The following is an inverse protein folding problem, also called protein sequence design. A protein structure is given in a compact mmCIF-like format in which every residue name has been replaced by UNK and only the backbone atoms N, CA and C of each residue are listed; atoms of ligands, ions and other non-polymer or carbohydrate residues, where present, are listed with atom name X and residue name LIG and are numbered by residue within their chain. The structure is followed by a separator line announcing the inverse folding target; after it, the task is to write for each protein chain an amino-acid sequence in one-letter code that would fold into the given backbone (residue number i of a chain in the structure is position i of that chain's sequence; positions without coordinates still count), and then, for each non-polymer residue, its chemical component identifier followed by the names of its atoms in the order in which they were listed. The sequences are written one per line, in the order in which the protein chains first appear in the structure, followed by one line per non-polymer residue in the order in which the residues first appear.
data_IF_591807738874
#
_entry.id   IF_591807738874
#
_cell.length_a   1.000
_cell.length_b   1.000
_cell.length_c   1.000
_cell.angle_alpha   90.00
_cell.angle_beta   90.00
_cell.angle_gamma   90.00
#
_symmetry.space_group_name_H-M   'P 1'
#
loop_
_entity.id
_entity.type
_entity.pdbx_description
1 polymer ?
#
# COMPACT_ATOMS: atom_id res chain seq x y z
N UNK A 1 5.00 29.91 -3.88
CA UNK A 1 4.58 30.19 -5.25
C UNK A 1 3.48 28.73 -5.39
N UNK A 2 2.08 28.83 -5.71
CA UNK A 2 1.44 27.91 -5.82
C UNK A 2 2.53 26.46 -6.52
N UNK A 3 2.76 25.50 -6.25
CA UNK A 3 2.95 24.54 -6.97
C UNK A 3 1.90 23.68 -8.01
N UNK A 4 2.57 24.13 -8.95
CA UNK A 4 1.48 23.49 -10.98
C UNK A 4 2.98 21.99 -10.59
N UNK A 5 2.08 21.33 -11.43
CA UNK A 5 2.39 19.69 -12.11
C UNK A 5 3.56 19.54 -12.60
N UNK A 6 4.23 20.72 -12.87
CA UNK A 6 5.74 20.33 -13.50
C UNK A 6 6.68 20.30 -12.14
N UNK A 7 6.05 21.34 -11.81
CA UNK A 7 7.19 21.63 -9.67
C UNK A 7 6.80 20.20 -9.31
N UNK A 8 5.68 19.66 -8.88
CA UNK A 8 5.24 18.56 -8.10
C UNK A 8 6.23 17.47 -8.53
N UNK A 9 6.07 17.63 -9.76
CA UNK A 9 6.42 16.03 -10.63
C UNK A 9 8.21 16.04 -10.16
N UNK A 10 8.81 17.39 -10.31
CA UNK A 10 10.28 17.54 -9.75
C UNK A 10 10.63 17.41 -8.08
N UNK A 11 9.91 17.47 -7.65
CA UNK A 11 10.10 17.39 -6.12
C UNK A 11 9.88 16.03 -5.76
N UNK A 12 9.11 14.99 -5.78
CA UNK A 12 8.57 13.92 -6.37
C UNK A 12 9.83 12.70 -6.66
N UNK A 13 10.55 13.61 -8.03
CA UNK A 13 11.89 12.84 -8.71
C UNK A 13 12.41 12.70 -7.52
N UNK A 14 13.06 13.99 -7.11
CA UNK A 14 13.91 14.56 -5.84
C UNK A 14 13.86 13.49 -4.57
N UNK A 15 12.81 13.57 -4.31
CA UNK A 15 12.61 12.14 -3.33
C UNK A 15 12.75 10.87 -3.99
N UNK A 16 12.90 10.55 -5.03
CA UNK A 16 13.54 9.65 -5.74
C UNK A 16 12.16 8.52 -6.05
N UNK A 17 11.22 9.21 -6.05
CA UNK A 17 10.01 8.44 -7.04
C UNK A 17 9.79 8.65 -8.79
N UNK A 18 9.99 7.49 -8.97
CA UNK A 18 9.78 7.63 -10.53
C UNK A 18 8.07 7.77 -11.20
N UNK A 19 8.07 9.21 -11.20
CA UNK A 19 7.09 9.93 -11.80
C UNK A 19 6.65 9.79 -13.15
N UNK A 20 5.45 9.12 -13.63
CA UNK A 20 5.16 8.50 -14.44
C UNK A 20 3.80 9.48 -15.06
N UNK A 21 3.01 10.74 -14.17
CA UNK A 21 2.03 11.45 -14.54
C UNK A 21 1.59 12.42 -13.25
N UNK A 22 1.72 13.36 -13.69
CA UNK A 22 1.14 14.16 -12.56
C UNK A 22 0.09 15.31 -13.21
N UNK A 23 -1.37 15.52 -12.43
CA UNK A 23 -2.45 15.99 -12.88
C UNK A 23 -2.85 16.96 -11.24
N UNK A 24 -2.70 18.15 -11.45
CA UNK A 24 -2.77 19.43 -10.38
C UNK A 24 -4.55 19.58 -11.14
N UNK A 25 -5.34 19.95 -10.08
CA UNK A 25 -7.10 20.20 -10.31
C UNK A 25 -7.23 21.41 -9.18
N UNK A 26 -7.93 21.88 -8.98
CA UNK A 26 -8.71 23.03 -7.57
C UNK A 26 -8.80 21.77 -6.81
N UNK A 27 -9.73 20.68 -7.34
CA UNK A 27 -10.07 20.13 -5.85
C UNK A 27 -8.94 18.55 -5.73
N UNK A 28 -8.33 17.88 -6.87
CA UNK A 28 -8.00 16.79 -6.35
C UNK A 28 -6.05 16.94 -7.05
N UNK A 29 -5.18 15.97 -6.81
CA UNK A 29 -4.33 15.91 -7.24
C UNK A 29 -4.18 14.14 -7.37
N UNK A 30 -3.54 14.28 -8.69
CA UNK A 30 -3.59 12.62 -9.24
C UNK A 30 -2.24 12.49 -9.51
N UNK A 31 -1.69 11.46 -8.75
CA UNK A 31 -0.18 11.06 -9.30
C UNK A 31 0.38 9.82 -9.60
N UNK A 32 0.51 9.30 -10.83
CA UNK A 32 1.05 8.16 -11.18
C UNK A 32 2.92 7.99 -10.97
N UNK A 33 2.99 6.70 -10.64
CA UNK A 33 4.64 6.39 -10.29
C UNK A 33 4.37 5.20 -10.48
N UNK A 34 5.89 4.62 -11.54
CA UNK A 34 6.30 3.44 -11.70
C UNK A 34 7.45 2.49 -10.21
N UNK A 35 6.81 1.78 -9.71
CA UNK A 35 7.07 0.72 -8.53
C UNK A 35 8.50 0.44 -9.04
N UNK A 36 9.77 0.45 -8.23
CA UNK A 36 10.81 -0.29 -8.19
C UNK A 36 11.06 -1.67 -7.41
N UNK A 37 9.72 -1.84 -6.73
CA UNK A 37 9.78 -3.07 -6.11
C UNK A 37 8.42 -3.64 -6.32
N UNK A 38 7.93 -3.94 -7.71
CA UNK A 38 6.55 -4.99 -8.09
C UNK A 38 6.47 -6.27 -7.25
N UNK A 39 5.12 -6.17 -6.44
CA UNK A 39 4.63 -7.18 -5.54
C UNK A 39 3.14 -7.44 -5.58
N UNK A 40 2.91 -8.08 -4.45
CA UNK A 40 1.50 -8.41 -4.15
C UNK A 40 0.91 -7.12 -3.34
N UNK A 41 1.91 -6.56 -2.49
CA UNK A 41 1.47 -5.10 -2.34
C UNK A 41 2.17 -3.67 -2.87
N UNK A 42 1.93 -2.57 -3.05
CA UNK A 42 2.74 -1.43 -3.57
C UNK A 42 3.93 -1.56 -2.19
N UNK A 43 5.01 -0.71 -2.83
CA UNK A 43 6.09 -0.54 -1.25
C UNK A 43 5.49 0.67 -0.32
N UNK A 44 5.16 -0.01 0.54
CA UNK A 44 5.32 1.34 1.54
C UNK A 44 5.85 2.10 2.34
N UNK A 45 7.20 1.96 1.56
CA UNK A 45 8.17 2.96 1.35
C UNK A 45 8.22 4.05 -0.01
N UNK A 46 7.68 3.82 -1.18
CA UNK A 46 7.50 4.77 -2.12
C UNK A 46 6.05 5.18 -1.77
N UNK A 47 5.14 4.85 -0.77
CA UNK A 47 4.21 5.83 -0.53
C UNK A 47 4.14 6.78 0.69
N UNK A 48 5.02 6.16 1.42
CA UNK A 48 5.68 7.14 2.59
C UNK A 48 6.32 8.05 1.75
N UNK A 49 7.76 8.03 0.80
CA UNK A 49 7.95 9.27 0.01
C UNK A 49 7.34 10.37 -0.58
N UNK A 50 5.86 9.89 -1.45
CA UNK A 50 5.20 10.62 -1.78
C UNK A 50 4.50 11.18 -1.04
N UNK A 51 3.82 10.53 0.32
CA UNK A 51 3.43 11.21 1.25
C UNK A 51 4.05 12.50 1.81
N UNK A 52 5.54 12.28 2.04
CA UNK A 52 6.41 13.39 2.81
C UNK A 52 5.92 14.55 1.69
N UNK A 53 6.57 13.94 0.14
CA UNK A 53 7.13 15.30 -0.62
C UNK A 53 5.60 15.92 -0.48
N UNK A 54 4.41 15.60 -0.39
CA UNK A 54 3.15 16.24 0.04
C UNK A 54 2.64 17.00 0.79
N UNK A 55 3.31 16.17 1.83
CA UNK A 55 2.97 16.81 3.55
C UNK A 55 4.10 18.16 3.35
N UNK A 56 5.31 18.01 3.28
CA UNK A 56 5.90 19.10 3.09
C UNK A 56 6.31 20.63 2.35
N UNK A 57 5.52 20.25 1.39
CA UNK A 57 4.79 21.09 0.37
C UNK A 57 3.74 22.36 0.86
N UNK A 58 2.75 21.03 1.51
CA UNK A 58 1.57 21.94 2.08
C UNK A 58 2.29 22.69 3.59
N UNK A 59 2.83 21.94 4.50
CA UNK A 59 3.79 22.82 5.58
C UNK A 59 4.32 24.23 5.16
N UNK A 60 5.17 24.44 4.30
CA UNK A 60 6.08 25.28 3.36
C UNK A 60 5.39 26.01 2.63
N UNK A 61 3.35 25.76 2.43
CA UNK A 61 2.57 26.44 1.90
C UNK A 61 2.42 27.13 0.57
N UNK A 62 3.73 26.24 0.08
CA UNK A 62 3.67 25.98 -1.35
C UNK A 62 2.17 25.38 -1.93
N UNK A 63 1.48 23.78 -1.37
CA UNK A 63 0.45 23.47 -1.88
C UNK A 63 -0.38 23.61 -0.85
N UNK A 64 -1.83 23.94 -1.37
CA UNK A 64 -2.46 23.76 -0.47
C UNK A 64 -3.57 22.18 -0.40
N UNK A 65 -4.07 22.06 0.98
CA UNK A 65 -4.44 20.59 1.32
C UNK A 65 -5.21 20.31 0.31
N UNK A 66 -5.55 19.27 -0.61
CA UNK A 66 -6.08 18.68 -1.48
C UNK A 66 -6.22 16.89 -1.04
N UNK A 67 -7.43 16.87 -1.57
CA UNK A 67 -7.24 14.92 -2.05
C UNK A 67 -6.44 14.39 -3.15
N UNK A 68 -5.42 13.26 -2.63
CA UNK A 68 -4.12 13.14 -3.30
C UNK A 68 -4.62 11.13 -3.97
N UNK A 69 -4.93 11.66 -5.11
CA UNK A 69 -5.32 10.14 -5.84
C UNK A 69 -3.53 9.68 -6.22
N UNK A 70 -3.14 8.29 -5.99
CA UNK A 70 -1.89 7.42 -5.90
C UNK A 70 -2.16 6.42 -7.14
N UNK A 71 -1.69 6.27 -7.84
CA UNK A 71 -1.74 5.08 -8.70
C UNK A 71 -0.22 4.50 -9.05
N UNK A 72 0.14 3.45 -8.36
CA UNK A 72 1.79 2.43 -8.34
C UNK A 72 1.73 1.24 -9.75
N UNK A 73 2.15 1.90 -10.74
CA UNK A 73 2.57 1.16 -11.78
C UNK A 73 3.19 -0.08 -11.90
N UNK A 74 3.38 -0.95 -11.93
CA UNK A 74 4.26 -2.18 -12.44
C UNK A 74 5.13 -1.83 -13.34
N UNK A 75 4.51 -1.38 -14.79
CA UNK A 75 5.24 -0.87 -16.04
C UNK A 75 4.28 -0.08 -17.00
N UNK A 76 4.70 0.63 -17.16
CA UNK A 76 4.00 1.44 -18.34
C UNK A 76 2.38 1.91 -17.77
N UNK A 77 1.48 1.19 -18.42
CA UNK A 77 -0.24 1.55 -17.59
C UNK A 77 -0.69 -0.18 -17.48
N UNK A 78 0.35 -0.59 -16.48
CA UNK A 78 0.36 -1.80 -15.79
C UNK A 78 0.01 -1.48 -14.30
N UNK A 79 -1.54 -1.18 -13.94
CA UNK A 79 -1.48 -1.12 -12.39
C UNK A 79 -1.25 -1.79 -11.38
N UNK A 80 -0.60 -1.59 -10.06
CA UNK A 80 -0.25 -2.69 -9.05
C UNK A 80 -1.28 -2.19 -8.19
N UNK A 81 -1.72 -0.75 -7.65
CA UNK A 81 -2.84 -0.57 -6.81
C UNK A 81 -2.93 0.93 -7.19
N UNK A 82 -3.76 1.05 -6.22
CA UNK A 82 -4.39 2.57 -6.02
C UNK A 82 -4.62 3.10 -4.98
N UNK A 83 -4.28 4.48 -3.84
CA UNK A 83 -4.35 4.59 -2.81
C UNK A 83 -4.52 6.52 -2.91
N UNK A 84 -5.34 7.08 -1.67
CA UNK A 84 -5.42 7.92 -1.86
C UNK A 84 -5.46 8.45 -0.09
N UNK A 85 -5.09 10.06 -0.09
CA UNK A 85 -4.87 11.06 1.07
C UNK A 85 -6.02 11.92 1.00
N UNK A 86 -6.75 11.91 1.87
CA UNK A 86 -7.80 12.84 1.95
C UNK A 86 -7.20 14.30 2.13
N UNK A 87 -8.20 15.64 1.62
CA UNK A 87 -7.18 16.64 1.91
C UNK A 87 -7.73 17.06 3.54
N UNK A 88 -8.41 16.94 4.39
CA UNK A 88 -8.44 17.17 5.90
C UNK A 88 -7.26 16.22 6.55
N UNK A 89 -7.16 15.02 5.85
CA UNK A 89 -5.73 14.73 6.93
C UNK A 89 -4.56 15.08 6.48
N UNK A 90 -4.22 15.69 5.21
CA UNK A 90 -3.42 16.67 5.39
C UNK A 90 -3.13 18.18 5.90
N UNK A 91 -4.26 19.00 6.34
CA UNK A 91 -5.03 19.70 6.93
C UNK A 91 -4.46 19.24 8.22
N UNK A 92 -5.14 17.98 9.08
CA UNK A 92 -4.38 17.45 10.05
C UNK A 92 -3.30 17.25 10.47
N UNK A 93 -2.60 16.69 9.34
CA UNK A 93 -1.01 16.45 9.96
C UNK A 93 -0.11 17.36 10.11
N UNK A 94 -0.52 18.30 9.02
CA UNK A 94 0.11 19.35 9.15
C UNK A 94 0.22 20.85 9.86
N UNK A 95 -1.16 20.61 10.85
CA UNK A 95 -2.06 21.29 12.21
C UNK A 95 -1.16 20.42 13.54
N UNK A 96 -0.79 19.32 13.27
CA UNK A 96 -0.28 18.36 14.22
C UNK A 96 -1.64 18.24 15.52
N UNK A 97 -2.76 17.90 14.29
CA UNK A 97 -3.78 17.46 15.12
C UNK A 97 -3.58 15.57 15.00
N UNK A 98 -2.97 15.38 14.14
CA UNK A 98 -2.78 13.80 13.79
C UNK A 98 -1.46 13.46 13.99
N UNK A 99 -0.87 12.32 14.75
CA UNK A 99 0.31 12.33 14.32
C UNK A 99 0.77 11.75 12.65
N UNK A 100 2.00 11.45 12.38
CA UNK A 100 2.27 10.84 10.71
C UNK A 100 1.97 9.22 10.83
N UNK A 101 1.76 8.78 11.95
CA UNK A 101 1.40 7.10 12.53
C UNK A 101 0.39 7.27 12.05
N UNK A 102 -0.80 8.12 12.49
CA UNK A 102 -2.44 7.94 12.66
C UNK A 102 -2.65 8.46 10.79
N UNK A 103 -1.55 9.13 10.46
CA UNK A 103 -2.16 9.67 8.86
C UNK A 103 -1.62 8.39 8.23
N UNK A 104 -0.57 8.02 8.38
CA UNK A 104 -0.31 6.41 7.37
C UNK A 104 -0.82 5.17 7.88
N UNK A 105 -1.46 5.64 9.00
CA UNK A 105 -2.52 4.07 8.98
C UNK A 105 -3.63 4.54 7.90
N UNK A 106 -4.30 5.48 8.03
CA UNK A 106 -5.19 5.75 6.96
C UNK A 106 -5.29 6.04 5.85
N UNK A 107 -4.03 6.09 5.41
CA UNK A 107 -3.48 5.98 4.32
C UNK A 107 -3.50 4.60 3.64
N UNK A 108 -3.31 3.89 4.52
CA UNK A 108 -3.07 2.12 3.94
C UNK A 108 -4.36 1.56 4.03
N UNK A 109 -4.96 2.20 4.86
CA UNK A 109 -6.28 1.52 4.64
C UNK A 109 -7.49 1.92 3.37
N UNK A 110 -6.48 2.91 2.65
CA UNK A 110 -7.49 3.16 1.48
C UNK A 110 -6.33 2.61 0.01
N UNK A 111 -6.05 1.53 0.57
CA UNK A 111 -5.04 0.60 -0.92
C UNK A 111 -6.03 -0.16 -1.39
N UNK A 112 -6.71 -0.17 -2.72
CA UNK A 112 -6.92 -0.88 -3.35
C UNK A 112 -5.78 -1.84 -4.07
N UNK A 113 -5.97 -3.32 -4.24
CA UNK A 113 -4.80 -3.78 -5.17
C UNK A 113 -5.74 -4.63 -6.40
N UNK A 114 -5.62 -4.16 -7.61
CA UNK A 114 -6.48 -5.00 -8.48
C UNK A 114 -5.46 -6.21 -8.36
N UNK A 115 -6.29 -7.22 -8.10
CA UNK A 115 -6.44 -8.22 -7.37
C UNK A 115 -6.25 -8.99 -8.98
N UNK A 116 -5.28 -9.92 -9.25
CA UNK A 116 -5.50 -10.97 -10.75
C UNK A 116 -6.40 -12.00 -9.17
N UNK A 117 -7.70 -11.91 -8.97
CA UNK A 117 -8.56 -13.16 -8.38
C UNK A 117 -7.54 -13.92 -7.11
N UNK A 118 -7.41 -13.38 -6.02
CA UNK A 118 -6.95 -14.50 -5.08
C UNK A 118 -7.95 -14.59 -4.19
N UNK A 119 -9.29 -15.26 -4.92
CA UNK A 119 -10.34 -15.41 -3.85
C UNK A 119 -9.95 -16.64 -2.72
N UNK A 120 -10.45 -15.78 -1.90
CA UNK A 120 -9.89 -16.74 -0.36
C UNK A 120 -11.23 -18.12 -0.90
N UNK A 121 -10.99 -19.22 -1.13
CA UNK A 121 -11.47 -20.38 -1.29
C UNK A 121 -10.30 -21.05 -0.40
N UNK A 122 -11.09 -21.16 1.35
CA UNK A 122 -10.85 -22.12 2.19
C UNK A 122 -10.25 -23.84 1.12
N UNK A 123 -9.15 -24.11 1.60
CA UNK A 123 -8.62 -25.68 1.81
C UNK A 123 -8.87 -25.85 3.33
N UNK A 124 -9.87 -26.59 3.32
CA UNK A 124 -9.66 -26.88 4.78
C UNK A 124 -8.26 -27.88 5.16
N UNK A 125 -7.89 -27.12 6.01
CA UNK A 125 -6.57 -28.12 6.31
C UNK A 125 -7.03 -29.68 6.86
N UNK A 126 -6.54 -29.88 6.10
CA UNK A 126 -6.87 -32.25 6.03
C UNK A 126 -5.89 -32.00 7.14
N UNK A 127 -6.40 -32.42 8.73
CA UNK A 127 -6.06 -32.68 10.18
C UNK A 127 -5.37 -33.63 9.74
N UNK A 128 -4.11 -33.84 9.59
CA UNK A 128 -3.15 -35.24 9.61
C UNK A 128 -3.53 -36.15 10.29
N UNK A 129 -4.52 -36.72 11.10
CA UNK A 129 -4.73 -37.85 11.57
C UNK A 129 -3.72 -38.67 11.39
N UNK A 130 -2.72 -37.96 12.67
CA UNK A 130 -1.87 -38.68 12.83
C UNK A 130 -2.75 -39.92 14.40
N UNK A 131 -2.22 -40.95 14.15
CA UNK A 131 -2.50 -42.36 14.83
C UNK A 131 -3.50 -43.75 14.72
N UNK A 132 -3.27 -44.53 14.67
CA UNK A 132 -3.72 -46.11 14.48
C UNK A 132 -2.68 -47.08 13.78
N UNK A 133 -1.84 -47.12 14.72
CA UNK A 133 -1.19 -48.86 14.25
C UNK A 133 -1.99 -49.76 14.71
N UNK A 134 -2.35 -50.66 13.85
CA UNK A 134 -3.07 -51.50 13.56
C UNK A 134 -2.09 -52.79 14.89
N UNK A 135 -2.83 -52.98 16.34
CA UNK A 135 -2.44 -54.26 16.97
C UNK A 135 -2.32 -55.24 16.44
N UNK A 136 -1.34 -55.93 16.40
CA UNK A 136 -1.43 -57.42 16.22
C UNK A 136 -0.68 -58.19 17.97
N UNK A 137 -1.95 -58.65 18.58
CA UNK A 137 -2.11 -59.34 19.87
C UNK A 137 -2.39 -60.47 19.79
N UNK A 138 -1.92 -61.33 20.45
CA UNK A 138 -1.95 -62.60 20.57
C UNK A 138 -1.44 -63.98 19.95
N UNK A 139 -0.37 -64.49 20.56
CA UNK A 139 -0.45 -65.88 21.69
C UNK A 139 0.45 -66.40 21.98
N UNK A 140 0.45 -66.23 23.64
CA UNK A 140 1.53 -66.88 24.28
C UNK A 140 0.71 -68.21 24.50
N UNK A 141 1.30 -69.57 24.27
CA UNK A 141 0.79 -70.77 24.43
C UNK A 141 2.24 -71.88 24.77
N UNK A 142 2.48 -71.92 25.86
CA UNK A 142 3.47 -72.88 25.99
C UNK A 142 3.44 -74.76 26.64
N UNK A 143 4.01 -75.31 26.48
CA UNK A 143 4.65 -76.68 26.79
C UNK A 143 3.89 -77.91 26.63
N UNK A 144 4.57 -78.28 25.95
CA UNK A 144 5.11 -80.21 26.82
C UNK A 144 6.49 -80.65 25.79
#
# INVERSE_FOLDING_TARGET
MTTDESALARELRADGIDVADVRVSPERIAVAYTTTLPGAHPDHGEMGRVCNTVIDLVEDGDLDPRRVDATALRFEDDVQATWHVEADWLAAVTSYRISEEEFSAGVLDTVETEVGDDGDADTPHAAVDCDDEPQRAADDGGSQ
#
